data_IF_457789581712
#
_entry.id   IF_457789581712
#
_cell.length_a   1.000
_cell.length_b   1.000
_cell.length_c   1.000
_cell.angle_alpha   90.00
_cell.angle_beta   90.00
_cell.angle_gamma   90.00
#
_symmetry.space_group_name_H-M   'P 1'
#
loop_
_entity.id
_entity.type
_entity.pdbx_description
1 polymer ?
#
# COMPACT_ATOMS: atom_id res chain seq x y z
N UNK A 1 -13.17 10.64 -13.33
CA UNK A 1 -12.28 9.37 -12.72
C UNK A 1 -12.13 9.78 -11.33
N UNK A 2 -12.13 9.12 -10.34
CA UNK A 2 -12.08 8.97 -8.62
C UNK A 2 -10.66 9.19 -8.28
N UNK A 3 -10.67 10.08 -7.62
CA UNK A 3 -9.11 10.55 -7.18
C UNK A 3 -9.20 9.83 -6.03
N UNK A 4 -8.61 8.82 -5.23
CA UNK A 4 -8.26 8.03 -3.64
C UNK A 4 -6.98 8.15 -3.61
N UNK A 5 -6.63 8.26 -1.95
CA UNK A 5 -5.84 8.59 -1.23
C UNK A 5 -5.80 7.21 -0.49
N UNK A 6 -4.66 6.17 -1.20
CA UNK A 6 -4.98 4.91 0.05
C UNK A 6 -3.09 4.62 0.74
N UNK A 7 -3.75 4.38 1.90
CA UNK A 7 -2.74 4.18 3.16
C UNK A 7 -2.74 2.80 3.24
N UNK A 8 -1.27 2.03 3.35
CA UNK A 8 -1.04 0.80 3.98
C UNK A 8 0.25 0.67 4.71
N UNK A 9 0.00 -0.12 5.72
CA UNK A 9 0.78 -0.37 6.79
C UNK A 9 1.65 -1.61 7.04
N UNK A 10 2.95 -1.86 6.40
CA UNK A 10 3.79 -3.01 6.06
C UNK A 10 4.22 -3.17 7.04
N UNK A 11 4.56 -4.71 7.49
CA UNK A 11 5.24 -5.32 8.71
C UNK A 11 6.41 -4.59 8.92
N UNK A 12 6.98 -4.60 10.37
CA UNK A 12 8.35 -3.65 10.51
C UNK A 12 9.51 -4.78 10.55
N UNK A 13 8.95 -5.88 10.06
CA UNK A 13 10.82 -6.75 9.53
C UNK A 13 10.60 -7.01 8.31
N UNK A 14 9.75 -5.97 7.48
CA UNK A 14 10.42 -6.21 5.46
C UNK A 14 11.54 -5.16 5.27
N UNK A 15 12.59 -5.00 4.98
CA UNK A 15 13.19 -4.91 4.62
C UNK A 15 12.64 -3.16 3.60
N UNK A 16 13.41 -2.39 3.70
CA UNK A 16 12.86 -0.59 2.58
C UNK A 16 12.19 -1.08 1.12
N UNK A 17 13.72 -2.37 0.44
CA UNK A 17 13.48 -2.64 -0.73
C UNK A 17 11.91 -3.42 -0.88
N UNK A 18 11.41 -4.32 -0.05
CA UNK A 18 10.90 -5.05 -0.05
C UNK A 18 9.51 -4.14 -0.12
N UNK A 19 9.08 -3.19 0.57
CA UNK A 19 8.24 -2.17 1.00
C UNK A 19 8.16 -1.57 -0.77
N UNK A 20 8.83 -1.15 -0.82
CA UNK A 20 9.15 -0.58 -2.47
C UNK A 20 8.41 -1.94 -3.52
N UNK A 21 9.36 -2.83 -3.59
CA UNK A 21 8.34 -3.66 -4.62
C UNK A 21 6.91 -4.10 -3.84
N UNK A 22 6.72 -4.15 -2.94
CA UNK A 22 4.92 -3.86 -2.68
C UNK A 22 4.37 -3.12 -3.13
N UNK A 23 4.93 -1.59 -3.44
CA UNK A 23 4.37 -0.81 -4.08
C UNK A 23 4.47 -1.15 -5.30
N UNK A 24 5.27 -1.34 -5.76
CA UNK A 24 5.46 -1.85 -7.46
C UNK A 24 4.57 -2.65 -7.94
N UNK A 25 4.12 -3.62 -7.38
CA UNK A 25 3.06 -4.92 -7.03
C UNK A 25 1.74 -4.06 -7.33
N UNK A 26 1.41 -3.58 -6.12
CA UNK A 26 0.08 -2.84 -6.77
C UNK A 26 0.19 -1.67 -7.77
N UNK A 27 0.76 -1.00 -7.93
CA UNK A 27 0.54 -0.15 -8.92
C UNK A 27 0.78 -0.83 -10.39
N UNK A 28 1.36 -1.92 -10.41
CA UNK A 28 0.66 -2.95 -11.48
C UNK A 28 -0.60 -3.10 -11.57
N UNK A 29 -1.02 -3.72 -10.28
CA UNK A 29 -2.46 -3.81 -10.51
C UNK A 29 -3.44 -3.07 -10.86
N UNK A 30 -3.48 -1.68 -9.97
CA UNK A 30 -4.13 -0.19 -10.78
C UNK A 30 -4.00 -0.04 -12.39
N UNK A 31 -2.25 -0.06 -12.94
CA UNK A 31 -2.00 -0.18 -14.00
C UNK A 31 -3.06 -0.93 -15.15
N UNK A 32 -3.04 -2.23 -14.59
CA UNK A 32 -3.28 -3.23 -15.52
C UNK A 32 -4.80 -3.38 -15.46
N UNK A 33 -5.83 -2.40 -14.73
CA UNK A 33 -7.26 -2.02 -14.21
C UNK A 33 -7.56 -0.65 -14.86
N UNK A 34 -6.35 -0.17 -15.63
CA UNK A 34 -6.68 1.13 -16.52
C UNK A 34 -6.76 2.23 -15.38
N UNK A 35 -6.05 1.85 -13.53
CA UNK A 35 -5.96 3.31 -13.68
C UNK A 35 -4.37 3.56 -13.61
N UNK A 36 -4.31 5.17 -12.97
CA UNK A 36 -2.83 5.59 -12.94
C UNK A 36 -2.16 5.47 -11.39
N UNK A 37 -1.48 5.73 -11.21
CA UNK A 37 -0.57 6.44 -9.66
C UNK A 37 0.00 6.94 -10.20
N UNK A 38 -0.81 7.86 -9.08
CA UNK A 38 0.07 9.56 -9.17
C UNK A 38 1.24 9.74 -7.89
N UNK A 39 1.84 10.39 -7.05
CA UNK A 39 2.48 10.21 -6.29
C UNK A 39 2.36 8.97 -5.34
N UNK A 40 4.06 8.58 -4.97
CA UNK A 40 3.95 7.73 -3.64
C UNK A 40 4.75 8.31 -2.66
N UNK A 41 4.55 8.32 -1.73
CA UNK A 41 4.95 8.35 -0.46
C UNK A 41 5.62 7.53 0.59
N UNK A 42 6.80 7.20 0.50
CA UNK A 42 7.01 6.11 1.78
C UNK A 42 7.47 7.15 2.66
N UNK A 43 7.11 6.88 3.50
CA UNK A 43 6.88 7.45 5.31
C UNK A 43 8.48 6.54 6.24
N UNK A 44 8.53 5.70 5.58
CA UNK A 44 9.49 4.80 6.15
C UNK A 44 8.80 4.19 7.51
N UNK A 45 9.92 3.23 8.09
CA UNK A 45 9.47 2.39 9.78
C UNK A 45 8.96 3.95 10.74
N UNK A 46 7.19 3.71 11.26
CA UNK A 46 6.92 4.59 12.13
C UNK A 46 6.58 3.75 13.39
N UNK A 47 6.64 4.31 14.32
CA UNK A 47 6.29 3.69 16.25
C UNK A 47 4.94 3.71 15.67
N UNK A 48 4.47 2.76 15.80
CA UNK A 48 2.36 2.63 16.59
C UNK A 48 2.58 3.46 18.04
N UNK A 49 1.58 3.57 17.72
CA UNK A 49 0.59 4.50 19.38
C UNK A 49 0.12 3.40 19.95
N UNK A 50 -0.57 1.86 19.54
CA UNK A 50 -0.81 0.56 20.27
C UNK A 50 -0.29 -0.64 18.97
N UNK A 51 0.06 -2.05 19.41
CA UNK A 51 0.43 -2.57 19.07
C UNK A 51 -0.66 -3.42 17.74
N UNK A 52 -0.61 -3.66 16.28
CA UNK A 52 -1.32 -3.82 15.20
C UNK A 52 -0.44 -5.25 14.96
N UNK A 53 -1.13 -6.21 15.57
CA UNK A 53 -0.62 -7.69 14.75
C UNK A 53 0.89 -8.35 15.52
N UNK A 54 0.63 -7.14 16.89
CA UNK A 54 2.06 -7.64 17.47
C UNK A 54 3.16 -6.71 17.38
N UNK A 55 3.31 -6.16 16.15
CA UNK A 55 3.89 -4.94 15.86
C UNK A 55 3.73 -3.90 16.27
N UNK A 56 4.81 -3.18 16.90
CA UNK A 56 5.29 -1.52 17.53
C UNK A 56 5.32 -0.87 16.51
N UNK A 57 5.88 -1.23 15.35
CA UNK A 57 6.62 -0.09 14.34
C UNK A 57 5.42 -0.71 13.03
N UNK A 58 5.68 0.26 11.75
CA UNK A 58 4.66 -0.20 10.73
C UNK A 58 5.64 0.51 9.47
N UNK A 59 6.15 -0.08 8.30
CA UNK A 59 6.20 0.90 7.34
C UNK A 59 5.24 1.75 6.54
N UNK A 60 4.90 3.02 6.69
CA UNK A 60 3.58 3.65 6.04
C UNK A 60 4.23 4.56 4.88
N UNK A 61 3.15 3.15 3.94
CA UNK A 61 3.58 4.29 2.29
C UNK A 61 2.19 4.69 2.16
N UNK A 62 2.42 5.81 1.46
CA UNK A 62 1.04 6.58 0.44
C UNK A 62 0.91 6.58 -1.10
N UNK A 63 0.27 6.44 -0.91
CA UNK A 63 -0.33 6.25 -2.78
C UNK A 63 -1.45 7.03 -3.48
N UNK A 64 -1.47 7.75 -3.85
CA UNK A 64 -2.55 8.69 -4.50
C UNK A 64 -2.62 8.22 -5.71
N UNK A 65 -4.00 7.64 -6.11
CA UNK A 65 -4.47 7.21 -7.23
C UNK A 65 -5.55 7.78 -7.67
N UNK A 66 -5.79 7.61 -9.29
CA UNK A 66 -6.68 7.71 -10.41
C UNK A 66 -7.26 6.86 -10.96
N UNK A 67 -8.10 5.93 -10.09
CA UNK A 67 -8.56 4.50 -10.57
C UNK A 67 -10.34 4.95 -10.59
N UNK A 68 -10.87 3.75 -11.37
CA UNK A 68 -12.10 2.92 -11.47
C UNK A 68 -12.09 3.05 -9.76
N UNK A 69 -13.58 2.70 -9.55
CA UNK A 69 -13.30 1.67 -8.26
C UNK A 69 -13.37 0.09 -7.95
N UNK A 70 -13.62 -0.38 -9.03
CA UNK A 70 -13.24 -1.89 -9.44
C UNK A 70 -11.91 -2.05 -9.47
N UNK A 71 -10.78 -1.36 -9.76
CA UNK A 71 -9.55 -1.16 -9.99
C UNK A 71 -9.06 -1.35 -8.25
N UNK A 72 -9.63 0.08 -7.57
CA UNK A 72 -9.24 0.01 -6.24
C UNK A 72 -9.41 -0.95 -4.82
N UNK A 73 -10.69 -1.66 -5.58
CA UNK A 73 -11.14 -2.80 -5.00
C UNK A 73 -10.91 -4.29 -5.27
N UNK A 74 -9.79 -4.53 -6.29
CA UNK A 74 -9.08 -5.84 -6.53
C UNK A 74 -7.33 -5.66 -6.23
N UNK A 75 -7.15 -4.25 -5.89
CA UNK A 75 -6.02 -4.04 -4.88
C UNK A 75 -6.20 -4.08 -3.42
N UNK A 76 -7.45 -3.81 -3.08
CA UNK A 76 -7.32 -3.97 -1.56
C UNK A 76 -7.82 -5.16 -1.39
N UNK A 77 -8.44 -5.55 -2.26
CA UNK A 77 -8.58 -7.22 -2.48
C UNK A 77 -7.04 -8.29 -1.67
N UNK A 78 -6.17 -8.10 -3.14
CA UNK A 78 -4.75 -8.48 -2.47
C UNK A 78 -4.41 -8.49 -1.51
N UNK A 79 -4.41 -6.97 -1.41
CA UNK A 79 -4.09 -6.40 0.17
C UNK A 79 -4.20 -7.24 1.40
N UNK A 80 -5.19 -7.34 1.50
CA UNK A 80 -6.39 -8.09 2.38
C UNK A 80 -5.98 -9.77 2.34
N UNK A 81 -5.04 -10.50 1.60
CA UNK A 81 -4.68 -11.31 1.25
C UNK A 81 -3.64 -11.52 1.49
N UNK A 82 -2.40 -10.45 1.79
CA UNK A 82 -0.78 -10.30 1.87
C UNK A 82 -0.69 -10.22 3.37
N UNK A 83 0.12 -11.62 3.47
CA UNK A 83 0.34 -11.33 5.26
C UNK A 83 1.76 -10.06 5.63
N UNK A 84 2.06 -9.64 4.59
CA UNK A 84 3.49 -8.37 4.25
C UNK A 84 2.68 -7.19 4.88
N UNK A 85 1.01 -6.98 4.98
CA UNK A 85 0.19 -5.75 4.97
C UNK A 85 -1.07 -5.86 5.74
#
# INVERSE_FOLDING_TARGET
MALYEHVFLARQDLSQQQVDALVEQYKGVISANGGSVGRVENWGLKSLTYRVNKNRKAYYTLMDLNCPAAALNEMERQMGLSEDV
#
